data_IF_622563556363
#
_entry.id   IF_622563556363
#
_cell.length_a   1.000
_cell.length_b   1.000
_cell.length_c   1.000
_cell.angle_alpha   90.00
_cell.angle_beta   90.00
_cell.angle_gamma   90.00
#
_symmetry.space_group_name_H-M   'P 1'
#
loop_
_entity.id
_entity.type
_entity.pdbx_description
1 polymer ?
#
# COMPACT_ATOMS: atom_id res chain seq x y z
N UNK A 1 -14.91 21.82 26.11
CA UNK A 1 -13.77 20.55 26.95
C UNK A 1 -13.16 20.54 25.39
N UNK A 2 -11.68 20.35 25.39
CA UNK A 2 -10.46 20.42 24.71
C UNK A 2 -10.88 18.68 24.28
N UNK A 3 -11.32 18.18 23.20
CA UNK A 3 -11.28 16.80 22.89
C UNK A 3 -9.74 16.37 22.21
N UNK A 4 -9.17 15.39 22.80
CA UNK A 4 -8.05 15.25 22.74
C UNK A 4 -7.43 14.83 21.04
N UNK A 5 -5.83 15.21 20.35
CA UNK A 5 -6.20 15.23 19.01
C UNK A 5 -5.76 14.04 18.50
N UNK A 6 -4.58 13.39 19.40
CA UNK A 6 -4.64 11.89 19.35
C UNK A 6 -4.35 11.30 20.58
N UNK A 7 -5.38 9.89 20.50
CA UNK A 7 -5.65 9.02 21.57
C UNK A 7 -4.70 7.83 21.07
N UNK A 8 -3.95 7.48 21.92
CA UNK A 8 -2.92 6.13 22.04
C UNK A 8 -3.32 4.87 23.06
N UNK A 9 -2.94 3.34 22.73
CA UNK A 9 -3.50 2.86 23.78
C UNK A 9 -2.08 2.09 23.83
N UNK A 10 -1.38 1.59 24.67
CA UNK A 10 -0.57 0.81 24.95
C UNK A 10 -0.15 -0.52 25.89
N UNK A 11 -0.25 -1.30 24.93
CA UNK A 11 -0.07 -3.13 25.46
C UNK A 11 1.23 -3.40 25.60
N UNK A 12 1.03 -4.08 27.00
CA UNK A 12 2.99 -4.18 27.28
C UNK A 12 2.77 -5.97 27.98
N UNK A 13 3.48 -6.92 27.69
CA UNK A 13 3.15 -8.27 27.71
C UNK A 13 4.23 -9.62 27.01
N UNK A 14 3.89 -10.34 27.62
CA UNK A 14 4.47 -11.55 26.42
C UNK A 14 3.25 -12.05 26.00
N UNK A 15 3.63 -13.09 24.23
CA UNK A 15 2.93 -13.94 23.75
C UNK A 15 3.62 -15.12 23.64
N UNK A 16 3.68 -16.25 23.97
CA UNK A 16 4.35 -17.71 23.87
C UNK A 16 5.67 -17.45 24.49
N UNK A 17 6.14 -16.78 25.60
CA UNK A 17 7.59 -16.43 26.06
C UNK A 17 8.06 -15.08 25.40
N UNK A 18 7.46 -14.56 23.74
CA UNK A 18 8.23 -13.48 23.62
C UNK A 18 7.95 -12.45 24.06
N UNK A 19 8.24 -11.09 24.52
CA UNK A 19 8.17 -9.90 25.28
C UNK A 19 7.97 -9.18 23.66
N UNK A 20 6.36 -8.80 24.05
CA UNK A 20 6.46 -7.73 23.12
C UNK A 20 5.44 -6.18 23.41
N UNK A 21 5.69 -5.55 22.86
CA UNK A 21 4.79 -4.13 22.98
C UNK A 21 3.79 -4.13 21.91
N UNK A 22 2.56 -3.63 22.26
CA UNK A 22 1.00 -3.19 20.70
C UNK A 22 0.77 -2.02 21.10
N UNK A 23 0.92 -1.37 20.18
CA UNK A 23 0.14 0.45 20.55
C UNK A 23 -0.69 0.46 19.33
N UNK A 24 -2.07 1.32 19.65
CA UNK A 24 -2.96 1.50 18.98
C UNK A 24 -3.20 3.44 18.79
N UNK A 25 -2.94 3.93 17.67
CA UNK A 25 -3.34 5.23 18.02
C UNK A 25 -4.28 5.80 16.69
N UNK A 26 -5.35 6.41 17.03
CA UNK A 26 -6.26 7.19 16.91
C UNK A 26 -6.23 8.65 16.49
N UNK A 27 -6.61 9.12 15.27
CA UNK A 27 -6.00 10.84 14.96
C UNK A 27 -7.16 11.77 14.98
N UNK A 28 -7.70 12.40 15.81
CA UNK A 28 -8.91 13.35 15.27
C UNK A 28 -9.09 13.53 14.18
N UNK A 29 -10.51 13.09 13.26
CA UNK A 29 -10.42 13.23 12.00
C UNK A 29 -10.46 12.39 10.66
N UNK A 30 -9.06 11.41 11.66
CA UNK A 30 -8.57 10.47 10.50
C UNK A 30 -9.28 9.61 10.53
N UNK A 31 -9.20 8.25 9.61
CA UNK A 31 -9.81 7.34 9.00
C UNK A 31 -9.48 6.05 10.13
N UNK A 32 -8.07 6.06 9.77
CA UNK A 32 -7.36 5.39 10.36
C UNK A 32 -7.09 4.94 11.93
N UNK A 33 -6.90 3.35 11.85
CA UNK A 33 -6.50 3.21 13.34
C UNK A 33 -4.81 2.33 13.19
N UNK A 34 -4.24 3.52 13.24
CA UNK A 34 -2.37 2.78 13.45
C UNK A 34 -2.28 2.13 14.18
N UNK A 35 -1.20 0.63 13.98
CA UNK A 35 -1.00 -0.10 14.78
C UNK A 35 0.52 -0.28 14.57
N UNK A 36 1.55 -0.29 15.53
CA UNK A 36 2.67 -0.60 15.72
C UNK A 36 2.44 -1.93 16.80
N UNK A 37 3.38 -3.10 16.37
CA UNK A 37 3.51 -4.48 17.24
C UNK A 37 5.34 -3.82 16.78
N UNK A 38 5.58 -4.51 18.10
CA UNK A 38 7.32 -4.69 18.49
C UNK A 38 7.26 -6.09 19.50
N UNK A 39 8.19 -7.00 18.87
CA UNK A 39 8.48 -8.29 19.39
C UNK A 39 10.20 -8.28 19.53
N UNK A 40 10.46 -8.94 20.79
CA UNK A 40 11.76 -9.16 21.43
C UNK A 40 12.24 -10.31 20.79
N UNK A 41 12.88 -11.20 20.35
CA UNK A 41 13.01 -12.60 19.59
C UNK A 41 14.58 -12.99 20.22
N UNK A 42 14.53 -14.34 21.05
CA UNK A 42 15.74 -14.39 21.53
C UNK A 42 16.36 -15.60 21.00
N UNK A 43 15.55 -16.19 19.66
CA UNK A 43 16.35 -17.78 18.84
C UNK A 43 15.07 -18.61 19.24
N UNK A 44 13.95 -18.31 20.40
CA UNK A 44 13.00 -19.47 20.71
C UNK A 44 12.03 -19.17 19.53
N UNK A 45 10.97 -20.41 19.34
CA UNK A 45 10.64 -20.43 18.10
C UNK A 45 9.18 -19.79 18.04
N UNK A 46 9.06 -18.94 17.08
CA UNK A 46 8.23 -18.66 15.73
C UNK A 46 7.70 -19.51 14.71
N UNK A 47 6.97 -20.65 14.80
CA UNK A 47 6.80 -21.42 13.67
C UNK A 47 8.27 -22.00 13.42
N UNK A 48 8.15 -23.39 14.14
CA UNK A 48 9.11 -24.16 14.24
C UNK A 48 9.29 -24.92 12.58
N UNK A 49 10.40 -24.55 12.12
CA UNK A 49 10.48 -25.09 10.56
C UNK A 49 9.93 -26.67 10.71
N UNK A 50 8.99 -26.80 10.19
CA UNK A 50 8.75 -28.35 9.59
C UNK A 50 10.19 -29.38 9.29
N UNK A 51 10.36 -30.42 10.01
CA UNK A 51 11.00 -31.51 9.71
C UNK A 51 11.06 -31.36 7.73
N UNK A 52 11.90 -32.20 7.22
CA UNK A 52 12.64 -32.11 5.88
C UNK A 52 11.15 -32.65 5.50
N UNK A 53 10.91 -34.06 5.95
CA UNK A 53 9.12 -34.59 5.66
C UNK A 53 7.93 -34.03 5.46
N UNK A 54 8.35 -32.85 6.37
CA UNK A 54 6.65 -32.26 6.09
C UNK A 54 6.86 -30.97 4.73
N UNK A 55 7.51 -31.04 4.16
CA UNK A 55 8.20 -30.02 2.96
C UNK A 55 7.51 -30.99 1.49
N UNK A 56 7.17 -32.12 1.78
CA UNK A 56 6.02 -33.06 0.81
C UNK A 56 5.19 -32.45 0.39
N UNK A 57 4.33 -32.10 2.12
CA UNK A 57 2.90 -31.88 2.04
C UNK A 57 2.69 -30.34 2.02
N UNK A 58 3.31 -29.43 2.56
CA UNK A 58 3.11 -28.48 1.79
C UNK A 58 3.42 -27.03 0.53
N UNK A 59 2.12 -27.18 0.05
CA UNK A 59 1.81 -26.71 -1.10
C UNK A 59 1.68 -25.38 -0.63
N UNK A 60 2.04 -24.11 0.31
CA UNK A 60 2.01 -22.92 0.37
C UNK A 60 2.29 -22.77 1.72
N UNK A 61 3.70 -22.14 1.73
CA UNK A 61 4.54 -21.28 2.90
C UNK A 61 3.45 -20.37 3.88
N UNK A 62 2.39 -20.07 3.91
CA UNK A 62 1.41 -19.37 4.45
C UNK A 62 0.54 -19.85 5.38
N UNK A 63 0.41 -21.55 5.00
CA UNK A 63 -0.34 -22.29 5.39
C UNK A 63 0.92 -22.87 7.18
N UNK A 64 1.43 -22.01 7.85
CA UNK A 64 1.72 -22.41 8.88
C UNK A 64 1.14 -22.42 10.63
N UNK A 65 0.54 -22.97 11.06
CA UNK A 65 -0.10 -22.89 12.46
C UNK A 65 0.92 -22.14 13.19
N UNK A 66 2.07 -22.56 13.36
CA UNK A 66 2.94 -21.76 14.21
C UNK A 66 3.38 -20.23 13.51
N UNK A 67 2.53 -19.17 13.43
CA UNK A 67 2.81 -17.95 13.29
C UNK A 67 2.71 -16.86 14.41
N UNK A 68 2.92 -15.88 14.58
CA UNK A 68 2.67 -14.82 15.18
C UNK A 68 2.16 -14.02 14.32
N UNK A 69 0.41 -13.52 14.28
CA UNK A 69 -0.23 -12.36 13.61
C UNK A 69 -1.13 -11.88 14.55
N UNK A 70 -1.60 -10.62 13.91
CA UNK A 70 -2.48 -9.93 14.44
C UNK A 70 -3.98 -10.30 14.03
N UNK A 71 -4.49 -10.68 15.08
CA UNK A 71 -5.89 -11.19 14.54
C UNK A 71 -7.23 -10.08 14.38
N UNK A 72 -7.95 -10.20 13.77
CA UNK A 72 -9.41 -9.33 13.76
C UNK A 72 -10.65 -10.34 13.55
N UNK A 73 -11.26 -9.68 14.47
CA UNK A 73 -12.87 -10.55 14.24
C UNK A 73 -13.68 -9.31 13.71
N UNK A 74 -14.03 -9.36 12.26
CA UNK A 74 -14.87 -8.16 11.32
C UNK A 74 -16.39 -9.31 11.34
N UNK A 75 -17.18 -8.71 11.67
CA UNK A 75 -19.06 -9.32 11.66
C UNK A 75 -19.49 -8.90 10.14
N UNK A 76 -18.66 -9.46 9.08
CA UNK A 76 -19.22 -9.58 8.14
C UNK A 76 -20.35 -10.17 7.88
N UNK A 77 -20.88 -10.04 7.06
CA UNK A 77 -22.20 -10.97 6.43
C UNK A 77 -22.82 -10.97 5.23
N UNK A 78 -22.71 -12.12 4.47
CA UNK A 78 -22.96 -12.86 3.37
C UNK A 78 -21.34 -13.07 2.61
N UNK A 79 -21.79 -13.40 1.25
CA UNK A 79 -20.24 -13.04 0.80
C UNK A 79 -19.45 -12.56 0.41
N UNK A 80 -18.02 -12.79 0.92
CA UNK A 80 -16.46 -11.75 1.12
C UNK A 80 -15.93 -11.79 0.30
N UNK A 81 -15.45 -11.05 -0.84
CA UNK A 81 -14.17 -11.06 -1.97
C UNK A 81 -12.94 -10.32 -0.88
N UNK A 82 -12.04 -10.41 -1.71
CA UNK A 82 -10.93 -9.80 -1.52
C UNK A 82 -10.42 -8.60 -2.47
N UNK A 83 -9.60 -7.58 -2.48
CA UNK A 83 -9.35 -7.01 -2.72
C UNK A 83 -7.27 -6.49 -2.76
N UNK A 84 -6.90 -5.84 -3.54
CA UNK A 84 -5.54 -5.83 -3.52
C UNK A 84 -4.63 -4.96 -4.72
N UNK A 85 -3.52 -4.33 -3.99
CA UNK A 85 -3.17 -3.74 -4.87
C UNK A 85 -1.53 -4.88 -5.39
N UNK A 86 -1.23 -4.27 -6.73
CA UNK A 86 -0.20 -5.32 -7.41
C UNK A 86 0.52 -4.14 -8.31
N UNK A 87 1.92 -4.18 -8.67
CA UNK A 87 2.73 -3.38 -9.33
C UNK A 87 1.51 -2.85 -10.89
N UNK A 88 1.34 -1.65 -10.85
CA UNK A 88 0.55 -0.98 -11.85
C UNK A 88 -1.10 -1.16 -11.83
N UNK A 89 -1.48 -2.28 -10.58
CA UNK A 89 -2.82 -2.11 -10.98
C UNK A 89 -3.33 -2.67 -9.92
N UNK A 90 -5.01 -2.38 -9.78
CA UNK A 90 -5.69 -3.03 -8.50
C UNK A 90 -6.78 -4.06 -8.72
N UNK A 91 -6.45 -5.31 -8.64
CA UNK A 91 -7.59 -6.91 -8.71
C UNK A 91 -8.56 -7.06 -7.34
N UNK A 92 -9.47 -7.48 -7.80
CA UNK A 92 -10.08 -7.93 -6.89
C UNK A 92 -9.65 -9.62 -7.12
N UNK A 93 -9.87 -10.63 -5.65
CA UNK A 93 -9.49 -12.02 -5.68
C UNK A 93 -10.41 -12.46 -4.59
N UNK A 94 -10.37 -13.95 -5.18
CA UNK A 94 -11.37 -15.06 -4.07
C UNK A 94 -10.14 -15.73 -3.27
N UNK A 95 -9.16 -15.78 -3.13
CA UNK A 95 -8.10 -16.05 -2.48
C UNK A 95 -8.08 -15.61 -0.90
N UNK A 96 -7.60 -16.66 -0.25
CA UNK A 96 -7.92 -16.70 1.28
C UNK A 96 -6.63 -15.80 1.80
N UNK A 97 -5.23 -15.96 0.88
CA UNK A 97 -4.40 -15.27 1.22
C UNK A 97 -4.65 -13.73 0.40
N UNK A 98 -4.43 -12.65 0.64
CA UNK A 98 -4.75 -11.50 -0.18
C UNK A 98 -3.30 -10.96 0.05
N UNK A 99 -2.64 -10.78 -1.53
CA UNK A 99 -1.17 -10.13 -1.20
C UNK A 99 -1.49 -9.02 -1.38
N UNK A 100 -0.97 -8.02 -0.85
CA UNK A 100 -1.20 -6.61 -1.56
C UNK A 100 0.40 -5.85 -1.31
N UNK A 101 0.70 -5.03 -1.94
CA UNK A 101 2.05 -4.43 -1.99
C UNK A 101 2.18 -3.73 -0.60
N UNK A 102 0.70 -1.74 -0.89
CA UNK A 102 0.57 -1.12 -0.08
C UNK A 102 -0.16 -1.43 0.90
N UNK A 103 -1.36 -2.22 0.28
CA UNK A 103 -2.81 -2.28 0.78
C UNK A 103 -3.27 -3.74 0.47
N UNK A 104 -4.20 -4.35 1.17
CA UNK A 104 -5.56 -5.58 0.72
C UNK A 104 -6.47 -4.92 1.91
N UNK A 105 -7.40 -5.65 1.57
CA UNK A 105 -8.83 -5.56 1.97
C UNK A 105 -9.97 -6.67 2.02
N UNK A 106 -10.47 -6.46 2.41
CA UNK A 106 -11.37 -8.17 2.61
C UNK A 106 -13.13 -7.42 2.63
N UNK A 107 -13.94 -7.83 2.56
CA UNK A 107 -15.41 -7.38 2.87
C UNK A 107 -16.19 -7.59 1.51
N UNK A 108 -17.76 -6.90 1.74
CA UNK A 108 -18.61 -6.60 0.76
C UNK A 108 -18.62 -5.06 0.43
N UNK A 109 -20.05 -5.53 -0.17
CA UNK A 109 -20.69 -4.01 -0.74
C UNK A 109 -21.28 -3.30 1.09
N UNK A 110 -21.43 -4.04 1.84
CA UNK A 110 -22.06 -3.26 3.11
C UNK A 110 -21.02 -3.25 3.94
N UNK A 111 -19.74 -3.82 4.55
CA UNK A 111 -18.57 -3.83 5.09
C UNK A 111 -17.65 -4.10 4.59
N UNK A 112 -16.20 -3.50 4.67
CA UNK A 112 -15.55 -4.08 4.53
C UNK A 112 -13.72 -3.41 5.47
N UNK A 113 -12.61 -4.47 5.52
CA UNK A 113 -11.81 -3.77 6.24
C UNK A 113 -10.43 -4.02 5.35
N UNK A 114 -10.44 -2.95 5.34
CA UNK A 114 -8.60 -2.72 4.07
C UNK A 114 -7.36 -2.51 5.34
N UNK A 115 -6.35 -2.92 4.93
CA UNK A 115 -4.92 -2.91 5.67
C UNK A 115 -3.88 -2.86 4.96
N UNK A 116 -3.62 -1.47 5.38
CA UNK A 116 -2.33 -0.61 4.70
C UNK A 116 -1.10 -1.16 5.41
N UNK A 117 -0.41 -1.48 4.90
CA UNK A 117 1.12 -1.87 5.09
C UNK A 117 2.16 -1.27 5.11
N UNK A 118 3.45 -1.75 5.73
CA UNK A 118 4.81 -1.52 5.72
C UNK A 118 6.13 -2.54 6.01
N UNK A 119 5.85 -3.45 5.01
CA UNK A 119 6.39 -4.88 4.96
C UNK A 119 5.87 -5.77 5.01
N UNK A 120 4.47 -6.30 5.93
CA UNK A 120 3.68 -7.21 5.66
C UNK A 120 2.31 -7.03 4.72
N UNK A 121 3.17 -7.75 3.59
CA UNK A 121 2.28 -7.64 2.29
C UNK A 121 0.73 -8.96 2.37
N UNK A 122 0.62 -9.22 3.09
CA UNK A 122 -0.40 -10.42 3.30
C UNK A 122 -1.40 -9.71 4.29
N UNK A 123 -2.67 -10.09 4.10
CA UNK A 123 -4.23 -10.12 4.64
C UNK A 123 -4.56 -11.51 4.37
N UNK A 124 -4.97 -12.07 5.37
CA UNK A 124 -5.26 -13.51 5.24
C UNK A 124 -6.79 -13.47 6.13
N UNK A 125 -7.37 -14.18 4.96
CA UNK A 125 -9.21 -14.68 5.26
C UNK A 125 -9.14 -15.99 5.76
N UNK A 126 -8.95 -16.17 7.43
CA UNK A 126 -9.26 -17.83 7.84
C UNK A 126 -10.40 -18.12 8.24
N UNK A 127 -11.80 -17.22 8.18
CA UNK A 127 -12.72 -18.04 8.33
C UNK A 127 -13.67 -16.52 7.71
N UNK A 128 -14.83 -16.95 7.91
CA UNK A 128 -15.96 -15.86 7.23
C UNK A 128 -15.94 -14.48 7.74
N UNK A 129 -15.20 -14.34 9.41
CA UNK A 129 -15.61 -13.63 10.56
C UNK A 129 -13.77 -12.82 10.86
N UNK A 130 -13.12 -14.09 10.64
CA UNK A 130 -11.43 -13.87 10.61
C UNK A 130 -10.82 -13.06 9.92
N UNK A 131 -9.89 -11.86 9.62
CA UNK A 131 -8.93 -11.67 9.14
C UNK A 131 -7.47 -11.92 9.87
N UNK A 132 -6.66 -11.79 9.73
CA UNK A 132 -5.58 -12.02 9.92
C UNK A 132 -4.25 -11.38 9.14
N UNK A 133 -3.47 -10.56 10.01
CA UNK A 133 -1.93 -10.24 9.44
C UNK A 133 -0.79 -11.24 9.81
N UNK A 134 0.19 -11.60 9.31
CA UNK A 134 0.94 -12.61 9.62
C UNK A 134 1.95 -11.55 9.75
N UNK A 135 2.78 -11.38 10.76
CA UNK A 135 3.72 -10.20 11.65
C UNK A 135 5.17 -11.31 11.74
N UNK A 136 5.43 -12.70 11.59
CA UNK A 136 6.10 -13.17 11.91
C UNK A 136 5.90 -14.92 11.57
N UNK A 137 6.86 -15.97 11.06
CA UNK A 137 6.63 -17.23 10.78
C UNK A 137 7.57 -17.69 10.42
N UNK A 138 8.46 -19.06 10.53
CA UNK A 138 9.11 -19.98 9.77
C UNK A 138 8.44 -19.91 9.00
N UNK A 139 9.12 -20.38 7.89
CA UNK A 139 8.98 -21.25 6.36
C UNK A 139 9.94 -22.15 6.02
N UNK A 140 9.86 -23.52 6.06
CA UNK A 140 10.79 -24.57 5.92
C UNK A 140 11.74 -24.19 4.67
N UNK A 141 10.82 -23.02 3.38
CA UNK A 141 11.57 -23.15 2.28
C UNK A 141 12.80 -22.09 2.52
N UNK A 142 12.84 -21.30 3.39
CA UNK A 142 13.92 -20.83 3.97
C UNK A 142 15.33 -21.23 3.59
N UNK A 143 16.02 -20.56 3.23
CA UNK A 143 17.36 -21.18 3.14
C UNK A 143 18.31 -20.20 4.46
N UNK A 144 18.92 -20.61 5.10
CA UNK A 144 19.97 -20.25 6.45
C UNK A 144 18.98 -20.34 7.73
N UNK A 145 19.08 -19.92 8.05
CA UNK A 145 18.46 -19.65 10.01
C UNK A 145 17.40 -19.68 10.05
N UNK A 146 16.95 -20.18 10.91
CA UNK A 146 15.25 -20.19 10.95
C UNK A 146 14.54 -19.65 11.77
N UNK A 147 15.25 -19.52 13.37
CA UNK A 147 15.11 -18.28 14.01
C UNK A 147 15.00 -17.10 14.14
N UNK A 148 14.52 -16.43 14.74
CA UNK A 148 14.12 -15.13 14.67
C UNK A 148 14.92 -14.36 15.85
N UNK A 149 16.01 -14.06 16.03
CA UNK A 149 16.74 -13.11 17.09
C UNK A 149 16.52 -11.53 16.87
N UNK A 150 16.47 -10.93 18.04
CA UNK A 150 16.36 -9.43 18.13
C UNK A 150 14.94 -8.76 17.79
N UNK A 151 15.00 -7.46 17.68
CA UNK A 151 13.91 -6.73 17.71
C UNK A 151 12.90 -6.45 16.77
N UNK A 152 12.08 -6.79 16.14
CA UNK A 152 11.33 -6.64 15.19
C UNK A 152 9.94 -5.72 15.29
N UNK A 153 9.94 -5.02 14.55
CA UNK A 153 9.00 -4.13 14.35
C UNK A 153 7.86 -3.91 13.26
N UNK A 154 6.62 -4.10 13.57
CA UNK A 154 5.89 -4.39 12.18
C UNK A 154 4.56 -3.30 12.26
N UNK A 155 4.97 -2.17 11.25
CA UNK A 155 3.72 -0.82 11.31
C UNK A 155 3.14 -1.37 10.19
N UNK A 156 1.39 -1.18 10.72
CA UNK A 156 0.34 -1.07 9.40
C UNK A 156 -0.95 -0.31 10.07
N UNK A 157 -2.19 -0.01 9.13
CA UNK A 157 -3.15 0.75 9.52
C UNK A 157 -4.47 0.12 8.76
N UNK A 158 -5.47 -0.02 9.64
CA UNK A 158 -6.65 -0.76 9.80
C UNK A 158 -7.36 0.61 9.80
N UNK A 159 -8.14 0.24 8.11
CA UNK A 159 -9.26 1.17 7.56
C UNK A 159 -10.85 0.44 7.07
N UNK A 160 -11.60 0.75 8.39
CA UNK A 160 -12.70 0.14 8.66
C UNK A 160 -13.76 0.92 7.65
N UNK A 161 -14.61 0.11 6.45
CA UNK A 161 -15.40 1.20 5.39
C UNK A 161 -16.75 0.56 5.65
N UNK A 162 -17.63 1.32 5.68
CA UNK A 162 -19.00 0.97 5.76
C UNK A 162 -19.87 1.18 4.40
N UNK A 163 -20.35 0.67 3.71
CA UNK A 163 -21.27 0.74 2.14
C UNK A 163 -20.38 1.08 0.85
N UNK A 164 -19.92 -0.02 0.91
CA UNK A 164 -18.54 -0.19 -0.39
C UNK A 164 -17.41 0.83 -0.21
N UNK A 165 -16.67 0.21 -1.32
CA UNK A 165 -15.86 1.23 -1.43
C UNK A 165 -15.01 1.25 -2.73
N UNK A 166 -14.22 2.22 -2.94
CA UNK A 166 -13.25 2.33 -4.20
C UNK A 166 -12.14 1.98 -3.86
N UNK A 167 -11.33 1.12 -4.81
CA UNK A 167 -10.04 0.44 -4.61
C UNK A 167 -8.93 1.84 -4.94
N UNK A 168 -9.08 2.49 -5.80
CA UNK A 168 -8.16 3.55 -6.62
C UNK A 168 -8.23 4.51 -5.40
N UNK A 169 -9.49 4.89 -4.27
CA UNK A 169 -8.99 5.42 -3.40
C UNK A 169 -8.35 5.03 -1.57
N UNK A 170 -8.78 3.72 -1.89
CA UNK A 170 -7.88 2.92 -0.67
C UNK A 170 -6.04 2.81 -1.60
N UNK A 171 -5.83 2.81 -2.77
CA UNK A 171 -4.60 2.84 -3.70
C UNK A 171 -3.87 4.21 -2.87
N UNK A 172 -4.62 5.34 -2.99
CA UNK A 172 -4.21 6.56 -3.14
C UNK A 172 -3.76 6.98 -1.51
N UNK A 173 -5.25 6.41 -0.89
CA UNK A 173 -4.73 6.74 0.93
C UNK A 173 -3.36 5.25 1.57
N UNK A 174 -3.51 4.41 1.30
CA UNK A 174 -2.24 3.47 1.12
C UNK A 174 -0.63 3.97 0.77
N UNK A 175 -0.50 5.06 -0.39
CA UNK A 175 0.48 5.71 -0.62
C UNK A 175 0.63 6.63 -0.18
N UNK A 176 -0.15 7.03 0.68
CA UNK A 176 0.12 8.25 1.64
C UNK A 176 0.68 8.08 2.82
N UNK A 177 -0.32 6.92 3.48
CA UNK A 177 0.60 6.27 4.65
C UNK A 177 1.93 5.41 4.54
N UNK A 178 2.29 4.37 3.32
CA UNK A 178 3.39 4.50 2.97
C UNK A 178 4.64 4.75 2.86
N UNK A 179 4.16 6.22 2.13
CA UNK A 179 4.97 7.46 1.95
C UNK A 179 4.20 8.89 2.19
N UNK A 180 4.83 8.72 3.31
CA UNK A 180 4.57 10.23 4.23
C UNK A 180 5.12 11.02 3.25
N UNK A 181 4.68 12.50 4.00
CA UNK A 181 5.04 13.97 3.59
C UNK A 181 6.86 13.96 4.28
N UNK A 182 7.15 14.56 3.53
CA UNK A 182 8.88 14.77 4.10
C UNK A 182 8.53 16.15 4.43
N UNK A 183 8.96 16.40 5.92
CA UNK A 183 8.70 18.37 6.32
C UNK A 183 10.17 18.31 6.29
N UNK A 184 10.66 19.69 6.42
CA UNK A 184 11.89 20.35 6.64
C UNK A 184 11.79 21.63 7.30
N UNK A 185 11.75 21.86 8.52
CA UNK A 185 12.17 22.91 9.45
C UNK A 185 13.08 23.90 9.16
N UNK A 186 12.96 24.72 8.37
CA UNK A 186 13.50 26.15 7.50
C UNK A 186 13.70 27.48 8.71
N UNK A 187 14.91 27.81 8.95
CA UNK A 187 15.01 29.07 9.38
C UNK A 187 15.63 30.29 8.78
N UNK A 188 14.74 30.96 9.07
CA UNK A 188 14.65 32.84 7.95
C UNK A 188 13.48 33.50 7.82
N UNK A 189 13.95 34.59 6.94
CA UNK A 189 12.37 35.43 6.96
C UNK A 189 11.68 34.52 5.44
N UNK A 190 10.56 33.75 5.63
CA UNK A 190 9.64 33.80 4.57
C UNK A 190 8.83 34.54 3.70
N UNK A 191 9.69 35.36 2.28
CA UNK A 191 9.50 36.10 1.62
C UNK A 191 8.56 35.19 0.11
N UNK A 192 8.71 34.42 0.11
CA UNK A 192 8.06 33.35 -0.15
C UNK A 192 6.67 32.91 -0.76
N UNK A 193 6.58 32.15 -2.02
CA UNK A 193 5.62 31.67 -2.37
C UNK A 193 4.84 30.17 -1.06
N UNK A 194 3.78 30.27 -0.53
CA UNK A 194 3.47 29.26 0.39
C UNK A 194 3.02 28.11 -0.09
N UNK A 195 2.71 28.20 -1.42
CA UNK A 195 2.62 27.03 -2.21
C UNK A 195 3.55 27.20 -3.60
N UNK A 196 3.76 25.95 -4.19
CA UNK A 196 4.27 25.84 -5.28
C UNK A 196 4.17 24.54 -6.10
N UNK A 197 3.55 24.11 -7.35
CA UNK A 197 3.49 23.30 -7.95
C UNK A 197 4.60 23.07 -8.87
N UNK A 198 5.54 22.20 -9.16
CA UNK A 198 6.80 22.53 -10.27
C UNK A 198 5.98 21.76 -11.78
N UNK A 199 5.15 20.66 -11.34
CA UNK A 199 4.43 20.37 -12.57
C UNK A 199 2.80 19.75 -12.60
N UNK A 200 2.22 20.60 -12.53
CA UNK A 200 0.73 20.63 -12.19
C UNK A 200 -0.57 19.40 -12.94
N UNK A 201 0.28 18.35 -12.60
CA UNK A 201 -0.46 17.00 -12.83
C UNK A 201 -1.75 16.96 -12.73
N UNK A 202 -2.57 17.07 -13.55
CA UNK A 202 -3.86 16.58 -13.48
C UNK A 202 -4.37 15.24 -14.36
N UNK A 203 -5.08 14.14 -12.98
CA UNK A 203 -5.09 12.99 -13.79
C UNK A 203 -6.49 12.64 -13.61
N UNK A 204 -7.41 11.59 -14.19
CA UNK A 204 -8.10 10.49 -13.71
C UNK A 204 -8.56 9.64 -12.59
N UNK A 205 -9.24 9.28 -11.56
CA UNK A 205 -9.22 9.06 -10.30
C UNK A 205 -8.45 7.60 -10.54
N UNK A 206 -8.60 6.63 -11.37
CA UNK A 206 -7.88 5.50 -12.17
C UNK A 206 -6.62 5.70 -12.64
N UNK A 207 -5.96 6.97 -12.71
CA UNK A 207 -4.56 6.97 -13.29
C UNK A 207 -4.07 7.67 -12.02
N UNK A 208 -2.34 6.50 -12.25
CA UNK A 208 -1.02 7.63 -11.61
C UNK A 208 -0.29 7.65 -12.36
N UNK A 209 1.16 8.82 -11.65
CA UNK A 209 2.31 8.98 -12.10
C UNK A 209 3.01 7.72 -11.52
N UNK A 210 4.44 6.75 -11.89
CA UNK A 210 4.91 6.35 -11.58
C UNK A 210 6.63 6.52 -11.64
N UNK A 211 6.69 7.44 -12.58
CA UNK A 211 8.11 8.18 -12.65
C UNK A 211 7.98 9.59 -13.44
N UNK A 212 8.77 10.76 -13.08
CA UNK A 212 8.67 11.83 -13.71
C UNK A 212 10.55 12.16 -13.54
N UNK A 213 11.09 12.14 -15.04
CA UNK A 213 12.38 11.90 -14.88
C UNK A 213 13.25 12.81 -16.09
N UNK A 214 14.15 13.18 -15.96
CA UNK A 214 14.91 13.97 -17.33
C UNK A 214 15.98 12.79 -17.76
N UNK A 215 15.46 12.76 -19.04
CA UNK A 215 16.72 11.86 -19.83
C UNK A 215 17.21 12.70 -21.26
N UNK A 216 18.46 12.74 -21.53
CA UNK A 216 18.92 13.37 -22.70
C UNK A 216 18.52 14.82 -22.76
N UNK A 217 17.98 14.99 -21.76
CA UNK A 217 17.39 16.71 -21.89
C UNK A 217 16.15 16.41 -22.35
N UNK A 218 15.11 15.74 -22.35
CA UNK A 218 13.56 15.09 -22.27
C UNK A 218 13.75 15.37 -20.54
N UNK A 219 12.18 15.72 -21.09
CA UNK A 219 11.39 15.80 -19.80
C UNK A 219 10.61 14.71 -19.88
N UNK A 220 10.29 13.30 -18.92
CA UNK A 220 9.74 12.48 -19.26
C UNK A 220 8.61 12.12 -18.01
N UNK A 221 7.14 11.71 -18.49
CA UNK A 221 6.08 11.11 -17.54
C UNK A 221 5.93 9.83 -18.23
N UNK A 222 6.00 9.04 -16.75
CA UNK A 222 5.19 7.74 -17.20
C UNK A 222 3.83 7.79 -15.64
N UNK A 223 3.22 7.52 -16.47
CA UNK A 223 1.44 6.91 -15.97
C UNK A 223 1.09 5.87 -16.03
N UNK A 224 -0.15 5.25 -15.64
CA UNK A 224 -0.32 3.76 -15.60
C UNK A 224 -2.05 4.00 -15.16
N UNK A 225 -2.86 3.89 -15.44
CA UNK A 225 -4.25 3.00 -15.31
C UNK A 225 -4.36 1.42 -14.50
N UNK A 226 -5.01 1.68 -13.43
CA UNK A 226 -4.51 0.59 -12.30
C UNK A 226 -6.22 -0.41 -11.99
N UNK A 227 -7.20 0.64 -12.37
CA UNK A 227 -8.52 -0.40 -12.61
C UNK A 227 -9.05 -0.65 -13.67
N UNK A 228 -8.26 -0.57 -14.87
CA UNK A 228 -8.93 -1.51 -16.05
C UNK A 228 -9.98 -0.61 -16.97
N UNK A 229 -10.10 0.59 -16.92
CA UNK A 229 -10.77 1.16 -17.02
C UNK A 229 -9.96 2.76 -17.92
N UNK A 230 -10.72 2.96 -19.08
CA UNK A 230 -10.36 4.69 -19.35
C UNK A 230 -9.72 5.57 -18.74
N UNK A 231 -8.55 5.81 -19.02
CA UNK A 231 -7.93 7.25 -18.00
C UNK A 231 -7.89 8.27 -18.40
N UNK A 232 -7.22 9.54 -18.14
CA UNK A 232 -6.85 10.78 -18.93
C UNK A 232 -5.44 11.00 -17.89
N UNK A 233 -4.52 11.81 -18.67
CA UNK A 233 -3.44 12.75 -17.96
C UNK A 233 -3.35 13.85 -18.81
N UNK A 234 -3.31 15.17 -17.82
CA UNK A 234 -3.35 16.46 -18.01
C UNK A 234 -2.23 17.11 -17.51
N UNK A 235 -1.40 18.16 -18.44
CA UNK A 235 -0.18 19.12 -17.53
C UNK A 235 -0.87 20.30 -18.12
N UNK A 236 -1.19 21.60 -17.05
CA UNK A 236 -1.02 22.76 -17.65
C UNK A 236 0.58 23.61 -18.30
N UNK A 237 -0.46 23.98 -19.74
CA UNK A 237 1.22 24.85 -20.11
C UNK A 237 2.62 23.44 -20.58
N UNK A 238 1.52 22.31 -20.79
CA UNK A 238 2.82 21.35 -21.62
C UNK A 238 1.17 20.32 -22.81
N UNK A 239 2.03 19.94 -23.90
CA UNK A 239 2.13 18.98 -24.93
C UNK A 239 2.01 17.55 -23.88
N UNK A 240 1.73 16.46 -24.58
CA UNK A 240 2.12 15.26 -24.52
C UNK A 240 2.28 14.73 -25.24
N UNK A 241 3.38 14.21 -25.65
CA UNK A 241 4.06 13.10 -27.18
C UNK A 241 3.89 11.93 -26.54
N UNK A 242 3.22 11.08 -27.15
CA UNK A 242 2.81 9.34 -26.24
C UNK A 242 4.43 9.24 -26.55
N UNK A 243 4.88 8.23 -25.83
CA UNK A 243 6.32 7.83 -26.06
C UNK A 243 6.55 5.83 -25.79
N UNK A 244 7.66 5.69 -26.40
CA UNK A 244 7.87 4.11 -25.96
C UNK A 244 8.49 3.97 -24.49
N UNK A 245 8.59 2.94 -24.43
CA UNK A 245 9.50 2.76 -22.82
C UNK A 245 10.98 3.58 -23.05
N UNK A 246 11.80 3.63 -24.44
CA UNK A 246 13.07 4.82 -24.38
C UNK A 246 12.98 5.86 -24.12
N UNK A 247 11.40 6.21 -24.93
CA UNK A 247 11.35 7.91 -24.59
C UNK A 247 11.17 8.63 -26.01
N UNK A 248 11.26 7.35 -26.98
CA UNK A 248 10.97 7.83 -28.42
C UNK A 248 9.67 8.04 -28.88
N UNK A 249 9.33 9.25 -29.60
CA UNK A 249 8.22 9.80 -30.10
C UNK A 249 7.47 8.37 -30.45
N UNK A 250 5.71 8.26 -30.49
CA UNK A 250 5.19 6.92 -30.87
C UNK A 250 3.88 7.72 -31.74
N UNK A 251 3.62 8.89 -31.33
CA UNK A 251 2.30 9.56 -31.78
C UNK A 251 2.62 11.15 -31.69
N UNK A 252 1.56 12.18 -32.34
CA UNK A 252 1.38 13.00 -32.23
C UNK A 252 1.48 13.83 -30.76
N UNK A 253 1.40 15.50 -30.41
CA UNK A 253 1.76 15.98 -29.56
C UNK A 253 0.41 16.31 -28.62
N UNK A 254 -0.58 15.87 -27.92
CA UNK A 254 -1.80 15.92 -27.51
C UNK A 254 -1.76 16.70 -25.95
N UNK A 255 -2.60 17.49 -25.70
CA UNK A 255 -3.23 18.52 -24.26
C UNK A 255 -3.46 17.82 -23.55
N UNK A 256 -4.33 16.64 -23.88
CA UNK A 256 -4.74 15.24 -23.30
C UNK A 256 -4.13 14.01 -23.09
N UNK A 257 -3.68 13.58 -22.98
CA UNK A 257 -3.01 12.17 -22.77
C UNK A 257 -4.66 10.86 -22.53
N UNK A 258 -4.32 9.98 -23.59
CA UNK A 258 -5.71 9.27 -23.07
C UNK A 258 -4.53 8.17 -22.25
N UNK A 259 -5.33 6.66 -21.74
CA UNK A 259 -5.16 5.62 -21.44
C UNK A 259 -5.81 4.65 -21.60
N UNK A 260 -5.42 3.41 -21.81
CA UNK A 260 -6.39 2.47 -22.28
C UNK A 260 -6.82 1.65 -21.21
N UNK A 261 -7.57 0.62 -20.44
CA UNK A 261 -7.12 -0.19 -19.29
C UNK A 261 -6.29 -0.77 -18.92
N UNK A 262 -5.37 -0.89 -17.80
CA UNK A 262 -4.11 -1.70 -17.22
C UNK A 262 -2.88 -0.95 -18.36
N UNK A 263 -3.03 0.46 -18.86
CA UNK A 263 -2.68 0.53 -20.04
C UNK A 263 -1.26 1.60 -18.95
N UNK A 264 0.02 1.38 -19.40
CA UNK A 264 1.13 1.69 -18.89
C UNK A 264 1.75 2.96 -20.17
N UNK A 265 1.45 4.01 -19.80
CA UNK A 265 1.85 5.12 -20.92
C UNK A 265 3.29 5.96 -20.62
N UNK A 266 4.09 6.44 -21.55
CA UNK A 266 4.86 7.38 -21.27
C UNK A 266 5.28 9.05 -21.94
N UNK A 267 5.33 9.70 -21.45
CA UNK A 267 5.05 11.06 -22.38
C UNK A 267 5.87 12.16 -22.73
N UNK A 268 6.37 12.25 -23.36
CA UNK A 268 7.55 13.38 -23.20
C UNK A 268 6.76 14.69 -23.26
N UNK A 269 7.20 15.40 -22.08
CA UNK A 269 6.10 16.73 -21.75
C UNK A 269 7.36 17.97 -22.38
N UNK A 270 6.28 18.90 -23.48
CA UNK A 270 7.06 19.73 -23.86
C UNK A 270 5.99 20.74 -23.66
N UNK A 271 6.82 22.19 -23.71
CA UNK A 271 6.00 23.07 -22.89
C UNK A 271 5.54 24.27 -24.04
N UNK A 272 4.41 24.44 -23.63
CA UNK A 272 3.30 25.44 -24.74
C UNK A 272 4.09 26.76 -24.72
N UNK A 273 4.81 26.99 -26.19
CA UNK A 273 5.04 28.27 -25.92
C UNK A 273 3.97 29.18 -26.77
N UNK A 274 3.78 29.91 -25.00
CA UNK A 274 2.57 31.25 -25.87
C UNK A 274 3.10 32.07 -26.75
N UNK A 275 3.17 32.09 -27.94
CA UNK A 275 3.84 33.29 -28.86
C UNK A 275 3.01 34.71 -27.71
N UNK A 276 3.56 35.31 -27.10
CA UNK A 276 3.39 37.08 -26.61
C UNK A 276 3.02 37.85 -27.51
#
# INVERSE_FOLDING_TARGET
SCKPMITKALFQGEIGGIPCRFSLICKAGDSLLYCRATFEHDGEHIGVGRTFDAFRDNTNGFVHEEKLRFIMRVPFEGNIYGWRDRPFLIAPTDDAYIEGINWAAAGNDTLAMAVYNRGSMCLTRESDNILSIPLAYANAYAWGEKLLFGTYTHEFALRPLTGGFHAAQLHSEALAYTYPLISQTMQGKQDGKTQLSLLPIETSHNVRMSACYTEDRKLLLRVYELEGQHGTVQISGYRLTPCDLFGEAAGPAESCGQLSPYQIQTYLLERECYSL
#
